data_IF_709893464013
#
_entry.id   IF_709893464013
#
_cell.length_a   1.000
_cell.length_b   1.000
_cell.length_c   1.000
_cell.angle_alpha   90.00
_cell.angle_beta   90.00
_cell.angle_gamma   90.00
#
_symmetry.space_group_name_H-M   'P 1'
#
loop_
_entity.id
_entity.type
_entity.pdbx_description
1 polymer ?
#
# COMPACT_ATOMS: atom_id res chain seq x y z
N UNK A 1 10.47 -4.20 -24.51
CA UNK A 1 9.51 -4.93 -24.04
C UNK A 1 9.02 -4.79 -22.51
N UNK A 2 8.12 -4.86 -22.05
CA UNK A 2 7.73 -4.44 -20.21
C UNK A 2 6.44 -3.68 -20.29
N UNK A 3 5.69 -4.41 -21.03
CA UNK A 3 4.20 -3.44 -21.09
C UNK A 3 3.50 -3.30 -19.85
N UNK A 4 3.54 -4.78 -19.12
CA UNK A 4 2.75 -5.18 -17.61
C UNK A 4 3.88 -4.77 -16.34
N UNK A 5 5.10 -4.78 -16.45
CA UNK A 5 5.64 -4.31 -15.28
C UNK A 5 5.48 -2.25 -15.80
N UNK A 6 5.51 -2.10 -16.67
CA UNK A 6 5.86 -0.54 -16.41
C UNK A 6 4.35 0.21 -16.11
N UNK A 7 2.88 -0.69 -16.60
CA UNK A 7 1.87 -0.97 -16.20
C UNK A 7 1.79 -0.83 -14.47
N UNK A 8 2.22 -1.45 -14.14
CA UNK A 8 2.86 -2.17 -12.29
C UNK A 8 3.41 -0.71 -11.85
N UNK A 9 4.26 -0.80 -12.09
CA UNK A 9 5.34 0.42 -12.09
C UNK A 9 4.25 2.24 -12.01
N UNK A 10 3.67 2.31 -13.04
CA UNK A 10 2.50 3.74 -13.07
C UNK A 10 2.12 3.51 -12.29
N UNK A 11 0.74 2.25 -12.22
CA UNK A 11 -0.69 2.46 -12.11
C UNK A 11 -0.73 1.75 -10.37
N UNK A 12 0.57 0.83 -9.87
CA UNK A 12 0.41 0.66 -8.40
C UNK A 12 0.89 1.57 -7.57
N UNK A 13 2.88 2.06 -8.24
CA UNK A 13 3.88 2.04 -7.78
C UNK A 13 3.15 3.99 -7.61
N UNK A 14 2.47 4.93 -8.19
CA UNK A 14 2.59 5.84 -8.63
C UNK A 14 1.31 6.56 -8.58
N UNK A 15 0.29 6.26 -9.62
CA UNK A 15 -0.70 6.54 -9.36
C UNK A 15 -1.72 5.69 -8.14
N UNK A 16 -1.79 5.21 -7.54
CA UNK A 16 -2.28 4.18 -6.69
C UNK A 16 -1.97 5.00 -5.49
N UNK A 17 -0.75 5.05 -4.71
CA UNK A 17 -0.70 5.73 -3.71
C UNK A 17 -0.73 7.13 -3.40
N UNK A 18 -1.11 7.63 -4.65
CA UNK A 18 -1.44 9.25 -4.25
C UNK A 18 -2.76 9.52 -4.37
N UNK A 19 -3.56 8.48 -4.98
CA UNK A 19 -5.14 8.02 -4.77
C UNK A 19 -5.53 7.87 -3.54
N UNK A 20 -4.43 6.91 -3.36
CA UNK A 20 -4.46 6.60 -2.00
C UNK A 20 -4.20 8.09 -0.33
N UNK A 21 -3.47 8.69 -0.97
CA UNK A 21 -3.18 10.13 -0.20
C UNK A 21 -4.40 10.80 -0.37
N UNK A 22 -5.04 11.00 -1.44
CA UNK A 22 -6.16 11.94 -1.73
C UNK A 22 -7.35 11.73 -1.17
N UNK A 23 -7.19 10.03 -1.03
CA UNK A 23 -9.10 9.89 -0.20
C UNK A 23 -9.09 9.67 1.11
N UNK A 24 -7.88 9.21 1.75
CA UNK A 24 -7.37 9.58 3.19
C UNK A 24 -7.34 10.66 3.67
N UNK A 25 -6.82 11.66 2.84
CA UNK A 25 -6.95 13.31 3.29
C UNK A 25 -8.66 13.99 3.14
N UNK A 26 -9.67 13.23 2.32
CA UNK A 26 -11.31 13.73 1.78
C UNK A 26 -11.45 13.44 3.26
N UNK A 27 -11.42 11.88 3.61
CA UNK A 27 -11.82 11.37 4.51
C UNK A 27 -11.75 11.74 6.06
N UNK A 28 -10.20 12.55 6.13
CA UNK A 28 -10.01 13.00 7.86
C UNK A 28 -10.15 14.23 7.49
N UNK A 29 -10.52 14.86 6.65
CA UNK A 29 -11.32 16.97 6.26
C UNK A 29 -13.00 16.30 6.40
N UNK A 30 -13.60 15.08 5.85
CA UNK A 30 -14.73 14.89 6.10
C UNK A 30 -15.19 14.87 7.28
N UNK A 31 -14.17 14.01 8.37
CA UNK A 31 -14.79 13.88 9.47
C UNK A 31 -14.80 15.16 10.50
N UNK A 32 -13.02 15.70 10.21
CA UNK A 32 -13.07 17.36 10.89
C UNK A 32 -14.32 18.02 10.85
N UNK A 33 -14.97 18.03 9.19
CA UNK A 33 -15.82 18.69 8.77
C UNK A 33 -17.31 18.70 10.09
N UNK A 34 -17.22 17.64 10.34
CA UNK A 34 -18.55 17.17 11.28
C UNK A 34 -18.46 17.53 12.45
N UNK A 35 -19.09 18.55 13.19
CA UNK A 35 -18.59 18.73 14.46
C UNK A 35 -18.63 17.83 16.15
N UNK A 36 -19.41 16.95 15.65
CA UNK A 36 -19.56 16.27 16.58
C UNK A 36 -17.88 15.12 16.59
N UNK A 37 -17.03 14.91 15.86
CA UNK A 37 -15.95 14.25 15.65
C UNK A 37 -14.76 14.84 16.28
N UNK A 38 -14.54 15.93 17.25
CA UNK A 38 -13.42 16.76 17.98
C UNK A 38 -13.75 16.72 18.94
N UNK A 39 -14.82 16.07 19.68
CA UNK A 39 -14.40 15.86 21.26
C UNK A 39 -14.24 13.98 21.51
N UNK A 40 -13.48 13.29 20.24
CA UNK A 40 -13.40 11.59 20.31
C UNK A 40 -11.64 12.14 20.77
N UNK A 41 -11.84 11.30 22.32
CA UNK A 41 -10.50 10.97 23.16
C UNK A 41 -9.06 11.12 22.27
N UNK A 42 -9.59 9.98 21.19
CA UNK A 42 -7.83 9.70 20.48
C UNK A 42 -8.23 9.93 19.02
N UNK A 43 -9.10 10.77 18.78
CA UNK A 43 -8.97 12.04 17.38
C UNK A 43 -7.56 12.15 16.82
N UNK A 44 -6.93 12.71 17.51
CA UNK A 44 -5.23 13.03 16.92
C UNK A 44 -4.33 12.31 17.00
N UNK A 45 -4.55 11.25 17.52
CA UNK A 45 -3.98 9.93 17.60
C UNK A 45 -4.24 9.38 15.92
N UNK A 46 -5.39 9.00 16.05
CA UNK A 46 -6.00 8.46 14.46
C UNK A 46 -5.60 9.16 13.55
N UNK A 47 -5.87 10.69 13.60
CA UNK A 47 -5.32 11.27 12.30
C UNK A 47 -4.05 11.35 12.12
N UNK A 48 -2.82 11.28 13.06
CA UNK A 48 -2.01 11.10 13.06
C UNK A 48 -1.23 10.10 12.29
N UNK A 49 -1.14 8.91 13.13
CA UNK A 49 -1.22 7.63 12.56
C UNK A 49 -1.69 7.01 11.10
N UNK A 50 -3.14 7.39 10.95
CA UNK A 50 -3.69 7.47 9.29
C UNK A 50 -2.40 8.53 8.13
N UNK A 51 -1.90 9.56 8.64
CA UNK A 51 -1.35 10.09 7.46
C UNK A 51 -0.16 9.50 7.95
N UNK A 52 0.90 9.33 8.88
CA UNK A 52 2.09 8.29 9.24
C UNK A 52 1.79 7.22 7.59
N UNK A 53 0.87 6.42 8.10
CA UNK A 53 0.55 5.43 7.13
C UNK A 53 0.57 5.48 5.89
N UNK A 54 0.27 6.12 5.44
CA UNK A 54 -0.08 7.13 4.38
C UNK A 54 1.47 7.12 3.21
N UNK A 55 2.12 8.19 4.71
CA UNK A 55 3.05 8.87 3.87
C UNK A 55 4.46 7.74 4.06
N UNK A 56 4.45 6.83 4.57
CA UNK A 56 5.10 5.55 4.71
C UNK A 56 4.96 4.94 3.63
N UNK A 57 3.39 4.50 3.57
CA UNK A 57 3.36 3.69 2.20
C UNK A 57 4.11 4.47 0.65
N UNK A 58 3.67 5.83 0.48
CA UNK A 58 3.50 6.13 -1.06
C UNK A 58 5.43 6.28 -1.07
N UNK A 59 6.46 6.30 0.21
CA UNK A 59 7.65 6.57 0.28
C UNK A 59 8.09 4.80 -0.22
N UNK A 60 7.60 3.75 -0.05
CA UNK A 60 7.78 2.20 0.27
C UNK A 60 7.12 1.94 -1.51
N UNK A 61 6.26 2.73 -2.33
CA UNK A 61 5.84 2.64 -3.21
C UNK A 61 6.94 3.31 -3.69
N UNK A 62 6.85 4.35 -3.99
CA UNK A 62 8.33 5.15 -4.96
C UNK A 62 9.43 4.46 -4.61
N UNK A 63 9.90 3.98 -4.16
CA UNK A 63 11.13 2.77 -3.44
C UNK A 63 11.20 1.54 -4.20
N UNK A 64 10.32 0.73 -4.47
CA UNK A 64 9.58 -0.11 -5.24
C UNK A 64 9.67 0.31 -6.89
N UNK A 65 9.03 1.22 -6.92
CA UNK A 65 9.27 2.05 -8.19
C UNK A 65 10.35 1.89 -8.85
N UNK A 66 11.47 2.78 -7.96
CA UNK A 66 12.75 2.95 -8.23
C UNK A 66 13.51 1.92 -8.67
N UNK A 67 13.40 0.59 -7.40
CA UNK A 67 14.09 -0.61 -7.70
C UNK A 67 13.51 -1.42 -8.72
N UNK A 68 12.27 -1.63 -9.11
CA UNK A 68 11.71 -1.90 -10.57
C UNK A 68 12.06 -1.15 -11.77
N UNK A 69 12.38 -0.02 -11.76
CA UNK A 69 12.84 0.79 -13.01
C UNK A 69 14.50 0.81 -13.17
N UNK A 70 15.46 0.87 -12.00
CA UNK A 70 16.58 0.41 -12.34
C UNK A 70 17.31 -0.23 -11.93
N UNK A 71 16.76 -1.40 -11.54
CA UNK A 71 17.61 -2.79 -11.00
C UNK A 71 17.24 -4.00 -11.89
N UNK A 72 18.88 -4.39 -12.03
CA UNK A 72 18.92 -5.44 -12.65
C UNK A 72 19.25 -6.94 -12.46
N UNK A 73 19.66 -6.65 -10.81
CA UNK A 73 19.66 -8.03 -9.77
C UNK A 73 19.06 -8.70 -9.84
N UNK A 74 18.91 -9.79 -9.57
CA UNK A 74 18.07 -10.76 -8.93
C UNK A 74 17.78 -10.59 -7.67
N UNK A 75 19.21 -9.80 -6.75
CA UNK A 75 19.02 -9.96 -5.48
C UNK A 75 17.48 -8.95 -4.71
N UNK A 76 17.25 -8.20 -5.90
CA UNK A 76 16.00 -7.10 -5.38
C UNK A 76 15.04 -7.23 -5.63
N UNK A 77 14.62 -9.10 -6.18
CA UNK A 77 13.50 -9.36 -6.37
C UNK A 77 12.73 -9.94 -5.10
N UNK A 78 13.87 -10.62 -3.96
CA UNK A 78 13.02 -10.33 -2.52
C UNK A 78 12.33 -9.20 -2.19
N UNK A 79 13.36 -7.61 -2.33
CA UNK A 79 12.71 -6.88 -2.12
C UNK A 79 11.95 -6.11 -2.60
N UNK A 80 11.76 -6.30 -4.04
CA UNK A 80 10.30 -5.99 -4.25
C UNK A 80 9.29 -6.69 -4.18
N UNK A 81 9.36 -8.01 -3.62
CA UNK A 81 7.92 -8.69 -3.22
C UNK A 81 7.71 -7.80 -2.09
N UNK A 82 8.60 -8.13 -0.99
CA UNK A 82 8.59 -7.55 0.50
C UNK A 82 7.72 -6.26 0.62
N UNK A 83 8.52 -5.54 -0.50
CA UNK A 83 7.91 -3.99 -0.11
C UNK A 83 6.25 -4.04 -0.90
N UNK A 84 5.93 -5.03 -1.64
CA UNK A 84 4.42 -5.06 -2.30
C UNK A 84 3.70 -5.72 -0.68
N UNK A 85 4.26 -6.26 -0.34
CA UNK A 85 3.36 -7.07 0.91
C UNK A 85 3.48 -5.96 2.50
N UNK A 86 4.34 -5.50 2.33
CA UNK A 86 4.20 -4.30 3.32
C UNK A 86 3.11 -3.06 2.98
N UNK A 87 3.46 -2.89 1.72
CA UNK A 87 2.50 -1.39 1.18
C UNK A 87 1.33 -1.81 0.90
N UNK A 88 1.03 -3.41 0.71
CA UNK A 88 -0.70 -3.93 0.63
C UNK A 88 -1.34 -4.33 2.06
N UNK A 89 -0.97 -5.42 1.71
CA UNK A 89 -1.81 -5.98 3.06
C UNK A 89 -1.64 -5.43 4.59
N UNK A 90 -0.28 -5.32 4.28
CA UNK A 90 0.36 -5.32 6.13
C UNK A 90 0.00 -3.93 6.30
N UNK A 91 -0.02 -3.35 5.64
CA UNK A 91 -0.60 -1.39 5.99
C UNK A 91 -2.08 -1.39 6.38
N UNK A 92 -2.40 -2.15 5.22
CA UNK A 92 -4.00 -2.00 5.69
C UNK A 92 -4.28 -2.95 6.89
N UNK A 93 -4.04 -4.04 7.87
CA UNK A 93 -4.05 -4.69 8.68
C UNK A 93 -3.12 -3.63 9.89
N UNK A 94 -2.64 -3.17 9.67
CA UNK A 94 -1.76 -2.28 10.73
C UNK A 94 -2.55 -1.24 10.83
N UNK A 95 -3.28 -0.48 9.54
CA UNK A 95 -4.21 1.04 9.75
C UNK A 95 -5.47 0.64 10.49
N UNK A 96 -5.83 -1.11 10.15
CA UNK A 96 -7.31 -1.76 10.96
C UNK A 96 -7.21 -1.73 12.15
N UNK A 97 -6.04 -1.82 12.96
CA UNK A 97 -5.45 -2.28 14.40
C UNK A 97 -5.25 -0.70 14.30
N UNK A 98 -4.88 0.19 14.41
CA UNK A 98 -4.76 1.55 15.06
C UNK A 98 -5.97 2.11 14.83
N UNK A 99 -6.89 2.01 14.10
CA UNK A 99 -8.45 2.56 13.84
C UNK A 99 -9.34 2.00 15.11
N UNK A 100 -9.19 0.39 14.80
CA UNK A 100 -9.50 -0.74 15.61
C UNK A 100 -9.43 0.33 17.41
N UNK A 101 -8.17 0.49 17.89
CA UNK A 101 -7.65 1.09 19.21
C UNK A 101 -8.06 2.87 19.14
N UNK A 102 -7.96 2.96 18.25
CA UNK A 102 -8.67 4.58 18.42
C UNK A 102 -10.54 4.91 18.36
N UNK A 103 -11.10 4.09 17.91
CA UNK A 103 -12.04 3.85 17.66
C UNK A 103 -13.00 3.21 17.32
N UNK A 104 -13.20 2.05 19.03
CA UNK A 104 -13.72 0.79 18.85
C UNK A 104 -15.08 0.17 18.80
N UNK A 105 -16.12 1.55 18.61
CA UNK A 105 -17.27 1.31 18.18
C UNK A 105 -17.50 1.44 17.04
N UNK A 106 -16.34 1.49 16.29
CA UNK A 106 -16.45 1.87 14.82
C UNK A 106 -16.15 0.18 14.30
N UNK A 107 -17.47 -0.44 13.35
CA UNK A 107 -17.49 -1.02 12.55
C UNK A 107 -15.82 -1.82 11.36
N UNK A 108 -15.15 -0.97 11.92
CA UNK A 108 -13.82 -1.14 11.17
C UNK A 108 -13.42 -2.85 10.51
N UNK A 109 -13.54 -3.50 11.10
CA UNK A 109 -13.41 -5.14 10.60
C UNK A 109 -14.40 -5.07 9.16
N UNK A 110 -15.75 -4.78 9.32
CA UNK A 110 -16.56 -5.39 8.72
C UNK A 110 -15.91 -4.36 6.84
N UNK A 111 -15.16 -3.51 7.35
CA UNK A 111 -14.86 -2.53 5.65
C UNK A 111 -13.35 -3.05 5.32
N UNK A 112 -12.52 -3.36 6.47
CA UNK A 112 -11.23 -3.52 6.60
C UNK A 112 -10.96 -5.01 6.22
N UNK A 113 -11.93 -6.14 6.38
CA UNK A 113 -11.62 -7.68 5.94
C UNK A 113 -11.42 -8.01 4.26
N UNK A 114 -12.71 -7.40 3.90
CA UNK A 114 -12.98 -7.27 2.73
C UNK A 114 -12.03 -6.91 1.65
N UNK A 115 -11.26 -5.67 2.14
CA UNK A 115 -10.09 -4.84 1.73
C UNK A 115 -8.68 -4.92 1.30
N UNK A 116 -8.47 -5.82 3.20
CA UNK A 116 -7.34 -6.59 3.14
C UNK A 116 -7.29 -8.23 2.04
N UNK A 117 -8.59 -8.75 2.19
CA UNK A 117 -8.53 -9.87 1.35
C UNK A 117 -8.61 -9.75 -0.19
N UNK A 118 -8.89 -8.83 -0.44
CA UNK A 118 -8.79 -7.86 -2.09
C UNK A 118 -7.44 -7.95 -2.28
N UNK A 119 -6.71 -6.90 -1.45
CA UNK A 119 -4.98 -6.56 -1.47
C UNK A 119 -4.50 -7.82 -1.41
N UNK A 120 -4.27 -9.13 -0.40
CA UNK A 120 -3.68 -9.93 -0.54
C UNK A 120 -3.87 -10.88 -1.59
N UNK A 121 -4.90 -11.16 -2.34
CA UNK A 121 -5.42 -11.65 -3.53
C UNK A 121 -4.87 -11.30 -4.66
N UNK A 122 -4.73 -9.64 -4.57
CA UNK A 122 -4.06 -9.05 -6.01
C UNK A 122 -2.28 -8.77 -5.71
N UNK A 123 -2.14 -8.44 -4.70
CA UNK A 123 -0.37 -8.60 -4.19
C UNK A 123 0.33 -10.41 -4.52
N UNK A 124 -0.93 -11.36 -4.00
CA UNK A 124 -0.40 -12.75 -4.21
C UNK A 124 -0.35 -12.85 -6.26
N UNK A 125 -1.17 -12.37 -6.96
CA UNK A 125 -1.11 -12.48 -8.14
C UNK A 125 0.58 -12.12 -8.86
N UNK A 126 0.37 -11.00 -8.43
CA UNK A 126 1.71 -9.91 -8.53
C UNK A 126 2.70 -10.80 -8.03
N UNK A 127 3.09 -11.16 -6.99
CA UNK A 127 4.23 -12.11 -6.70
C UNK A 127 4.32 -13.18 -7.42
N UNK A 128 3.67 -13.46 -8.11
CA UNK A 128 3.58 -14.94 -8.64
C UNK A 128 3.90 -14.50 -10.29
N UNK A 129 3.53 -13.16 -10.48
CA UNK A 129 4.10 -12.66 -12.11
C UNK A 129 5.55 -12.51 -11.71
N UNK A 130 5.89 -11.81 -10.88
CA UNK A 130 7.24 -11.77 -10.36
C UNK A 130 8.15 -13.03 -10.55
N UNK A 131 7.53 -13.69 -9.58
CA UNK A 131 8.11 -15.09 -9.92
C UNK A 131 8.24 -15.81 -10.24
N UNK A 132 7.39 -16.34 -11.50
CA UNK A 132 7.23 -16.83 -12.77
C UNK A 132 7.35 -16.86 -13.92
N UNK A 133 7.49 -15.47 -14.42
CA UNK A 133 7.43 -14.49 -15.42
C UNK A 133 8.68 -14.94 -15.95
N UNK A 134 9.00 -15.64 -16.86
CA UNK A 134 10.41 -15.49 -18.06
C UNK A 134 10.64 -14.36 -18.28
N UNK A 135 9.21 -13.37 -18.95
CA UNK A 135 9.42 -12.45 -19.11
C UNK A 135 10.53 -11.24 -18.40
N UNK A 136 9.90 -11.08 -16.87
CA UNK A 136 10.28 -10.41 -16.25
C UNK A 136 11.79 -11.19 -15.51
N UNK A 137 12.15 -12.11 -15.25
CA UNK A 137 13.32 -13.06 -15.12
C UNK A 137 14.09 -12.42 -16.13
N UNK A 138 14.13 -12.29 -17.40
CA UNK A 138 14.82 -11.74 -18.13
C UNK A 138 15.51 -10.68 -18.50
N UNK A 139 14.28 -9.66 -18.19
CA UNK A 139 14.55 -8.16 -18.33
C UNK A 139 15.26 -7.49 -17.13
N UNK A 140 14.85 -8.04 -15.95
CA UNK A 140 15.35 -7.20 -14.52
C UNK A 140 16.13 -8.41 -13.87
N UNK A 141 16.37 -9.43 -13.69
CA UNK A 141 16.74 -10.43 -12.97
C UNK A 141 17.87 -10.93 -13.54
N UNK A 142 18.80 -10.45 -14.24
CA UNK A 142 20.11 -11.17 -14.82
C UNK A 142 21.22 -11.77 -13.53
N UNK A 143 21.28 -13.11 -13.49
CA UNK A 143 22.83 -13.77 -12.61
C UNK A 143 23.46 -13.11 -12.75
N UNK A 144 23.80 -12.79 -11.70
CA UNK A 144 25.42 -12.36 -11.17
C UNK A 144 26.26 -13.03 -11.84
#
# INVERSE_FOLDING_TARGET
MGGWLKFYIIFFCIVAPILGFLVTLTAVLGLESNSDFSGFYNWETYRNAMYGIVVVNVFVMFRLAYILSTSELQTTKGDAIMMMWVAGPVALIGGGIVMHFALPEGRVFEEIIPAALGSAFWTTIWTLYFKKSKRVANTYWKPV
#
